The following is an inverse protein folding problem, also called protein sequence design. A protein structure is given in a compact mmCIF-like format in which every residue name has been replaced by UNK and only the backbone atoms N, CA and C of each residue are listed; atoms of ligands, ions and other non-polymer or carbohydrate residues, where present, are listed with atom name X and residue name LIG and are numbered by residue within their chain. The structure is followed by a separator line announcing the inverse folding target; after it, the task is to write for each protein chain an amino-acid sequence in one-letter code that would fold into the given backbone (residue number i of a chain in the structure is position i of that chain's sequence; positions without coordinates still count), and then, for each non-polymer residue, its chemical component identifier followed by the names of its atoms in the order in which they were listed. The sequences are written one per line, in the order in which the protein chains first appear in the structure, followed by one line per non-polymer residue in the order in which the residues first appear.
data_IF_098538553995
#
_entry.id   IF_098538553995
#
_cell.length_a   1.000
_cell.length_b   1.000
_cell.length_c   1.000
_cell.angle_alpha   90.00
_cell.angle_beta   90.00
_cell.angle_gamma   90.00
#
_symmetry.space_group_name_H-M   'P 1'
#
loop_
_entity.id
_entity.type
_entity.pdbx_description
1 polymer ?
#
# COMPACT_ATOMS: atom_id res chain seq x y z
N UNK A 1 -8.12 -19.81 4.66
CA UNK A 1 -8.78 -20.85 5.64
C UNK A 1 -9.86 -19.92 6.89
N UNK A 2 -10.08 -20.61 7.56
CA UNK A 2 -11.50 -20.02 8.60
C UNK A 2 -10.37 -19.15 9.57
N UNK A 3 -8.88 -19.33 10.23
CA UNK A 3 -8.08 -18.78 11.01
C UNK A 3 -7.72 -17.95 10.31
N UNK A 4 -6.93 -17.87 9.35
CA UNK A 4 -7.10 -16.37 8.51
C UNK A 4 -7.87 -15.43 8.09
N UNK A 5 -9.08 -15.71 8.18
CA UNK A 5 -10.61 -15.13 7.99
C UNK A 5 -10.64 -14.40 9.51
N UNK A 6 -10.78 -15.23 9.88
CA UNK A 6 -10.81 -14.64 11.66
C UNK A 6 -9.83 -13.95 12.05
N UNK A 7 -8.66 -13.78 11.87
CA UNK A 7 -7.54 -12.62 12.22
C UNK A 7 -7.78 -11.47 11.64
N UNK A 8 -8.06 -11.52 10.24
CA UNK A 8 -8.48 -10.43 9.66
C UNK A 8 -9.47 -9.63 10.08
N UNK A 9 -10.86 -10.56 10.12
CA UNK A 9 -11.88 -10.19 11.07
C UNK A 9 -11.55 -9.18 12.28
N UNK A 10 -10.72 -9.88 13.22
CA UNK A 10 -10.70 -9.48 14.45
C UNK A 10 -9.89 -7.61 14.52
N UNK A 11 -8.94 -8.38 13.45
CA UNK A 11 -8.26 -7.08 13.55
C UNK A 11 -9.31 -5.70 12.88
N UNK A 12 -10.06 -6.09 12.52
CA UNK A 12 -10.92 -5.08 11.75
C UNK A 12 -12.03 -4.57 12.75
N UNK A 13 -12.47 -5.70 13.78
CA UNK A 13 -12.73 -5.24 14.96
C UNK A 13 -12.24 -4.01 16.00
N UNK A 14 -11.16 -4.71 16.48
CA UNK A 14 -10.25 -3.79 16.85
C UNK A 14 -10.02 -2.56 16.83
N UNK A 15 -9.47 -2.69 15.34
CA UNK A 15 -9.43 -0.97 14.68
C UNK A 15 -10.81 -0.63 14.97
N UNK A 16 -11.90 -0.93 14.67
CA UNK A 16 -13.30 -0.06 14.50
C UNK A 16 -13.12 0.75 16.05
N UNK A 17 -12.71 -0.33 17.24
CA UNK A 17 -13.18 0.29 18.57
C UNK A 17 -11.77 0.86 19.14
N UNK A 18 -10.86 1.42 18.02
CA UNK A 18 -9.54 1.98 18.74
C UNK A 18 -8.75 1.53 19.00
N UNK A 19 -8.92 0.22 19.09
CA UNK A 19 -7.30 -0.54 19.43
C UNK A 19 -6.36 -0.68 18.57
N UNK A 20 -6.03 -0.15 18.41
CA UNK A 20 -4.61 -0.14 17.35
C UNK A 20 -3.94 -1.48 17.73
N UNK A 21 -3.13 -1.40 18.84
CA UNK A 21 -1.93 -2.15 18.92
C UNK A 21 -2.35 -3.79 19.30
N UNK A 22 -3.54 -4.19 19.77
CA UNK A 22 -4.00 -5.60 19.39
C UNK A 22 -4.51 -5.84 17.72
N UNK A 23 -4.86 -4.76 17.07
CA UNK A 23 -5.18 -5.27 15.72
C UNK A 23 -3.56 -5.41 14.78
N UNK A 24 -2.63 -4.45 15.38
CA UNK A 24 -1.72 -4.74 15.04
C UNK A 24 -0.99 -6.01 15.43
N UNK A 25 -1.16 -6.66 16.21
CA UNK A 25 -0.46 -8.17 16.72
C UNK A 25 -1.57 -9.30 15.91
N UNK A 26 -2.68 -9.23 15.33
CA UNK A 26 -3.61 -10.03 14.90
C UNK A 26 -3.64 -9.75 13.57
N UNK A 27 -3.08 -9.20 12.93
CA UNK A 27 -2.23 -9.09 11.63
C UNK A 27 -1.11 -9.43 10.99
N UNK A 28 -0.38 -9.26 12.14
CA UNK A 28 0.93 -9.80 12.32
C UNK A 28 0.94 -11.15 12.55
N UNK A 29 0.01 -11.64 12.94
CA UNK A 29 0.12 -13.42 13.25
C UNK A 29 -0.44 -13.86 12.47
N UNK A 30 -1.85 -13.08 11.47
CA UNK A 30 -2.10 -13.79 10.15
C UNK A 30 -0.65 -13.54 9.00
N UNK A 31 -0.13 -12.17 9.11
CA UNK A 31 0.89 -12.41 7.80
C UNK A 31 1.76 -13.24 8.14
N UNK A 32 2.47 -13.74 9.07
CA UNK A 32 3.35 -14.72 9.61
C UNK A 32 3.14 -16.34 9.32
N UNK A 33 1.78 -16.58 9.69
CA UNK A 33 1.31 -17.89 9.79
C UNK A 33 0.22 -18.31 8.45
N UNK A 34 -0.25 -17.25 7.76
CA UNK A 34 -1.01 -17.72 6.72
C UNK A 34 -0.42 -18.47 5.75
N UNK A 35 -1.02 -19.64 4.94
CA UNK A 35 -0.64 -20.43 4.07
C UNK A 35 -0.50 -19.70 2.42
N UNK A 36 -1.44 -19.02 2.47
CA UNK A 36 -1.82 -18.15 1.08
C UNK A 36 -1.17 -16.80 1.02
N UNK A 37 -0.49 -16.57 -0.09
CA UNK A 37 0.45 -15.81 -0.09
C UNK A 37 -0.31 -14.11 -0.51
N UNK A 38 -2.10 -14.51 -1.14
CA UNK A 38 -2.71 -13.67 -0.47
C UNK A 38 -3.45 -12.53 0.40
N UNK A 39 -3.81 -14.16 1.36
CA UNK A 39 -3.95 -13.71 2.44
C UNK A 39 -3.07 -12.62 3.13
N UNK A 40 -1.75 -12.89 2.83
CA UNK A 40 -0.84 -12.37 3.77
C UNK A 40 -0.50 -11.37 3.22
N UNK A 41 -0.51 -10.99 1.83
CA UNK A 41 -0.37 -9.98 1.09
C UNK A 41 -1.60 -8.87 1.90
N UNK A 42 -2.30 -9.33 1.63
CA UNK A 42 -4.15 -8.36 2.11
C UNK A 42 -3.40 -7.99 3.58
N UNK A 43 -3.20 -8.96 4.83
CA UNK A 43 -2.71 -9.03 5.81
C UNK A 43 -1.74 -7.71 6.19
N UNK A 44 -0.81 -7.30 5.50
CA UNK A 44 0.47 -7.49 5.58
C UNK A 44 0.39 -5.55 5.31
N UNK A 45 -0.53 -5.27 3.82
CA UNK A 45 -1.28 -4.27 3.62
C UNK A 45 -1.87 -3.37 4.50
N UNK A 46 -3.28 -4.11 5.61
CA UNK A 46 -3.44 -3.51 6.57
C UNK A 46 -2.51 -3.22 7.47
N UNK A 47 -1.79 -4.16 7.85
CA UNK A 47 -1.05 -3.99 8.97
C UNK A 47 -0.12 -2.43 8.67
N UNK A 48 0.25 -2.46 7.18
CA UNK A 48 0.82 -1.04 7.42
C UNK A 48 0.22 0.28 7.28
N UNK A 49 -0.87 0.31 6.86
CA UNK A 49 -2.21 1.14 7.08
C UNK A 49 -2.04 1.45 8.47
N UNK A 50 -2.54 0.64 9.36
CA UNK A 50 -2.48 0.72 10.85
C UNK A 50 -1.12 1.30 11.60
N UNK A 51 0.26 0.68 10.92
CA UNK A 51 1.25 1.78 11.14
C UNK A 51 1.24 2.69 10.73
N UNK A 52 0.99 3.67 9.68
CA UNK A 52 1.08 4.45 9.12
C UNK A 52 0.22 5.41 9.70
N UNK A 53 -0.89 5.01 10.38
CA UNK A 53 -1.62 5.96 11.23
C UNK A 53 -1.61 5.71 12.45
N UNK A 54 -0.84 4.67 13.05
CA UNK A 54 0.27 5.11 14.18
C UNK A 54 1.72 6.10 14.01
N UNK A 55 1.67 6.52 13.03
CA UNK A 55 2.76 7.39 12.78
C UNK A 55 4.46 6.47 12.72
N UNK A 56 4.19 5.07 12.75
CA UNK A 56 5.21 4.22 12.80
C UNK A 56 5.74 3.69 11.40
N UNK A 57 6.24 4.31 10.75
CA UNK A 57 7.09 4.35 9.51
C UNK A 57 8.12 3.54 9.17
N UNK A 58 8.83 3.29 10.17
CA UNK A 58 9.69 2.08 9.77
C UNK A 58 8.60 0.74 9.56
N UNK A 59 8.15 0.76 10.54
CA UNK A 59 7.71 -0.80 10.84
C UNK A 59 6.54 -0.99 9.12
N UNK A 60 6.01 0.70 9.17
CA UNK A 60 4.69 0.31 7.85
C UNK A 60 5.88 -0.21 6.74
N UNK A 61 6.82 0.36 6.20
CA UNK A 61 7.43 0.26 5.48
C UNK A 61 8.22 -1.38 5.48
N UNK A 62 8.58 -1.90 6.38
CA UNK A 62 8.63 -3.10 6.45
C UNK A 62 7.41 -4.00 6.47
N UNK A 63 6.72 -3.88 6.64
CA UNK A 63 5.27 -4.93 6.11
C UNK A 63 5.12 -4.22 4.79
N UNK A 64 5.56 -3.40 4.19
CA UNK A 64 5.54 -3.28 2.62
C UNK A 64 6.22 -3.88 2.14
N UNK A 65 7.76 -4.30 2.47
CA UNK A 65 8.84 -4.87 1.97
C UNK A 65 8.48 -6.30 1.69
N UNK A 66 7.28 -6.58 2.82
CA UNK A 66 7.31 -8.49 2.85
C UNK A 66 6.53 -8.21 2.06
N UNK A 67 5.37 -7.56 1.17
CA UNK A 67 4.52 -8.31 0.38
C UNK A 67 4.96 -8.52 -0.66
N UNK A 68 5.02 -9.84 -1.25
CA UNK A 68 5.72 -10.10 -2.19
C UNK A 68 4.45 -11.05 -3.06
N UNK A 69 3.27 -11.17 -3.04
CA UNK A 69 2.48 -11.31 -3.99
C UNK A 69 2.77 -10.20 -5.10
N UNK A 70 3.09 -11.50 -6.28
CA UNK A 70 2.69 -10.23 -7.66
C UNK A 70 1.70 -9.79 -7.43
N UNK A 71 0.63 -9.70 -7.48
CA UNK A 71 -0.79 -9.41 -7.55
C UNK A 71 -1.10 -7.74 -6.61
N UNK A 72 0.07 -8.44 -5.90
CA UNK A 72 -0.30 -7.25 -4.89
C UNK A 72 1.03 -6.19 -4.56
N UNK A 73 2.14 -6.66 -5.71
CA UNK A 73 3.38 -5.63 -5.54
C UNK A 73 3.39 -3.91 -5.55
N UNK A 74 1.92 -3.98 -6.63
CA UNK A 74 1.85 -2.54 -7.23
C UNK A 74 1.07 -1.85 -6.20
N UNK A 75 0.22 -2.25 -5.61
CA UNK A 75 -0.65 -2.01 -4.47
C UNK A 75 0.29 -1.01 -3.20
N UNK A 76 1.16 -2.33 -3.25
CA UNK A 76 2.07 -2.11 -1.76
C UNK A 76 3.06 -0.76 -2.08
N UNK A 77 3.55 -0.85 -3.62
CA UNK A 77 4.21 0.00 -3.86
C UNK A 77 3.74 1.64 -3.45
N UNK A 78 1.70 1.76 -3.78
CA UNK A 78 1.26 2.80 -3.58
C UNK A 78 1.60 2.99 -2.58
N UNK A 79 1.23 2.39 -1.80
CA UNK A 79 0.99 2.42 0.18
C UNK A 79 2.56 3.10 0.46
N UNK A 80 3.58 2.25 -0.03
CA UNK A 80 4.88 2.99 0.86
C UNK A 80 5.11 4.16 -0.09
N UNK A 81 4.27 4.74 -1.12
CA UNK A 81 4.40 6.20 -1.53
C UNK A 81 3.64 7.03 -0.33
N UNK A 82 2.79 6.36 0.45
CA UNK A 82 2.00 7.20 1.23
C UNK A 82 2.80 7.30 2.40
N UNK A 83 3.89 6.56 2.86
CA UNK A 83 4.53 6.11 3.87
C UNK A 83 5.29 7.50 3.64
N UNK A 84 6.24 6.89 2.51
CA UNK A 84 7.26 7.94 2.49
C UNK A 84 7.01 9.55 2.40
N UNK A 85 5.58 9.69 1.98
CA UNK A 85 4.89 10.97 1.99
C UNK A 85 5.00 11.46 3.16
N UNK A 86 4.23 11.22 3.77
CA UNK A 86 3.89 11.22 5.43
C UNK A 86 5.43 11.38 6.34
N UNK A 87 6.34 11.02 5.91
CA UNK A 87 7.79 11.24 6.29
C UNK A 87 8.24 12.35 5.65
N UNK A 88 8.09 12.75 4.68
CA UNK A 88 8.57 14.51 4.20
C UNK A 88 9.40 13.78 2.86
N UNK A 89 9.46 12.72 2.56
CA UNK A 89 10.40 12.21 1.45
C UNK A 89 9.49 11.97 0.16
N UNK A 90 9.39 13.35 -0.22
CA UNK A 90 7.99 13.64 -1.39
C UNK A 90 9.31 12.84 -3.00
N UNK A 91 10.11 12.89 -2.80
CA UNK A 91 11.14 12.53 -3.74
C UNK A 91 11.06 10.94 -4.18
N UNK A 92 10.96 10.37 -2.94
CA UNK A 92 10.99 8.52 -2.70
C UNK A 92 9.59 8.42 -3.16
N UNK A 93 8.76 9.69 -2.44
CA UNK A 93 7.04 8.89 -2.85
C UNK A 93 6.79 8.97 -4.03
N UNK A 94 7.22 10.29 -4.74
CA UNK A 94 6.73 10.22 -6.38
C UNK A 94 7.63 8.41 -6.92
N UNK A 95 8.84 8.54 -7.03
CA UNK A 95 9.47 6.93 -7.30
C UNK A 95 8.65 5.83 -6.74
N UNK A 96 7.94 5.75 -5.67
CA UNK A 96 7.13 4.77 -5.34
C UNK A 96 5.71 4.45 -6.27
N UNK A 97 5.34 6.08 -6.00
CA UNK A 97 3.27 6.07 -6.96
C UNK A 97 4.17 5.69 -8.48
N UNK A 98 4.81 6.22 -9.14
CA UNK A 98 5.60 6.00 -10.52
C UNK A 98 5.69 4.80 -10.74
N UNK A 99 6.18 3.81 -9.49
CA UNK A 99 6.62 2.03 -9.99
C UNK A 99 5.14 1.53 -10.07
N UNK A 100 4.04 1.54 -8.93
CA UNK A 100 2.66 1.68 -8.86
C UNK A 100 2.17 1.46 -10.03
N UNK A 101 2.33 2.98 -11.16
CA UNK A 101 1.50 3.70 -11.79
C UNK A 101 1.78 2.32 -12.92
N UNK A 102 2.83 2.12 -13.34
CA UNK A 102 3.61 1.36 -14.16
C UNK A 102 3.14 0.30 -14.09
N UNK A 103 3.19 -0.53 -12.93
CA UNK A 103 2.67 -1.91 -12.44
C UNK A 103 1.30 -1.82 -12.63
N UNK A 104 0.09 -1.16 -12.89
CA UNK A 104 -0.81 -1.27 -12.51
C UNK A 104 -1.43 -1.47 -14.38
N UNK A 105 -2.21 -2.14 -14.74
CA UNK A 105 -3.28 -2.48 -16.10
C UNK A 105 -4.22 -0.75 -15.98
N UNK A 106 -4.25 -0.69 -17.45
CA UNK A 106 -4.70 0.65 -17.21
C UNK A 106 -6.24 0.05 -17.10
N UNK A 107 -6.62 -0.74 -16.82
CA UNK A 107 -7.62 -1.39 -16.78
C UNK A 107 -7.91 -1.32 -14.80
N UNK A 108 -7.15 -1.09 -14.53
CA UNK A 108 -7.27 -1.40 -12.62
C UNK A 108 -7.78 0.67 -12.53
N UNK A 109 -9.38 0.55 -12.30
CA UNK A 109 -9.52 1.94 -11.61
C UNK A 109 -8.65 2.82 -10.60
N UNK A 110 -8.15 1.77 -9.73
CA UNK A 110 -7.16 2.40 -8.58
C UNK A 110 -6.22 3.01 -9.08
N UNK A 111 -5.58 2.43 -10.62
CA UNK A 111 -4.36 2.98 -11.19
C UNK A 111 -4.68 4.63 -11.41
N UNK A 112 -6.26 4.72 -11.57
CA UNK A 112 -6.57 6.64 -11.04
C UNK A 112 -6.41 7.38 -10.38
N UNK A 113 -6.31 6.73 -9.31
CA UNK A 113 -6.25 7.37 -7.86
C UNK A 113 -4.26 7.17 -7.50
N UNK A 114 -3.92 6.83 -7.99
CA UNK A 114 -2.16 6.95 -8.32
C UNK A 114 -1.87 8.29 -9.03
N UNK A 115 -2.65 7.58 -10.21
CA UNK A 115 -2.41 9.19 -11.17
C UNK A 115 -2.59 10.43 -10.18
N UNK A 116 -3.87 10.49 -9.72
CA UNK A 116 -4.07 11.66 -8.74
C UNK A 116 -2.96 12.19 -8.05
N UNK A 117 -2.87 11.39 -7.57
CA UNK A 117 -1.64 11.66 -6.60
C UNK A 117 -0.18 11.62 -6.89
N UNK A 118 0.13 11.57 -8.35
CA UNK A 118 1.22 11.92 -8.49
C UNK A 118 1.11 13.20 -9.20
N UNK A 119 -0.15 13.66 -9.82
CA UNK A 119 -0.38 14.87 -10.46
C UNK A 119 -0.19 15.67 -9.00
N UNK A 120 -0.62 16.02 -7.55
CA UNK A 120 -0.51 16.17 -6.43
C UNK A 120 0.81 16.44 -6.52
N UNK A 121 1.99 15.71 -6.41
CA UNK A 121 3.22 16.01 -6.06
C UNK A 121 3.87 16.36 -7.69
N UNK A 122 3.07 16.62 -8.45
CA UNK A 122 3.66 17.46 -9.66
C UNK A 122 4.89 16.63 -10.58
N UNK A 123 4.27 15.25 -10.19
CA UNK A 123 5.15 13.98 -11.17
C UNK A 123 4.35 13.42 -12.25
N UNK A 124 3.53 13.70 -13.24
CA UNK A 124 2.34 12.67 -13.92
C UNK A 124 2.98 11.83 -14.56
N UNK A 125 2.17 10.86 -14.20
CA UNK A 125 2.67 9.24 -15.05
C UNK A 125 3.45 9.33 -15.92
N UNK A 126 4.38 7.90 -16.33
CA UNK A 126 5.48 8.42 -17.48
C UNK A 126 4.40 8.16 -18.87
N UNK A 127 3.78 6.62 -18.88
CA UNK A 127 3.43 6.17 -19.99
C UNK A 127 2.38 7.38 -20.54
N UNK A 128 1.38 7.74 -19.26
CA UNK A 128 0.46 9.19 -19.83
C UNK A 128 0.91 9.83 -20.03
N UNK A 129 2.11 10.28 -19.58
CA UNK A 129 3.05 11.68 -19.82
C UNK A 129 3.57 12.01 -21.18
N UNK A 130 3.81 10.63 -21.69
CA UNK A 130 4.87 10.76 -22.76
C UNK A 130 3.20 11.30 -23.93
N UNK A 131 2.27 10.84 -24.15
CA UNK A 131 1.05 10.91 -24.95
C UNK A 131 0.67 12.27 -24.54
N UNK A 132 0.83 13.13 -22.95
CA UNK A 132 0.16 14.18 -22.94
C UNK A 132 1.44 15.23 -22.93
N UNK A 133 2.63 14.92 -23.01
CA UNK A 133 3.64 15.44 -23.55
C UNK A 133 3.50 15.91 -24.43
N UNK A 134 3.18 15.16 -25.88
CA UNK A 134 2.83 15.67 -26.79
C UNK A 134 1.90 16.98 -26.51
N UNK A 135 1.19 16.76 -25.22
CA UNK A 135 -0.15 17.91 -25.69
C UNK A 135 0.27 19.06 -24.98
N UNK A 136 1.53 18.86 -24.13
CA UNK A 136 2.07 20.15 -23.86
C UNK A 136 2.60 21.01 -24.43
N UNK A 137 2.33 21.80 -24.80
CA UNK A 137 2.85 22.64 -25.32
C UNK A 137 2.40 24.23 -24.77
#
# INVERSE_FOLDING_TARGET
TLTQQGGLIAARVQHDKGKVDPAKASLGWVSEKAAEDEYRASARLRLAGLLLDAKDYPGALKALDAVTAKDFTALASDRRGDVLLAQGKTDEARAAYQAAYKAMDDKIAYRRLVEVKLVALAAPPAPAAAAASGATK
#
